data_IF_404515407588
#
_entry.id   IF_404515407588
#
_cell.length_a   1.000
_cell.length_b   1.000
_cell.length_c   1.000
_cell.angle_alpha   90.00
_cell.angle_beta   90.00
_cell.angle_gamma   90.00
#
_symmetry.space_group_name_H-M   'P 1'
#
loop_
_entity.id
_entity.type
_entity.pdbx_description
1 polymer ?
#
# COMPACT_ATOMS: atom_id res chain seq x y z
N UNK A 1 4.31 -0.64 10.60
CA UNK A 1 3.13 0.29 10.85
C UNK A 1 1.87 -0.31 9.71
N UNK A 2 1.02 0.63 9.93
CA UNK A 2 -0.10 0.46 9.02
C UNK A 2 -0.37 1.24 7.98
N UNK A 3 -0.22 0.76 6.53
CA UNK A 3 -1.01 1.93 5.50
C UNK A 3 -2.31 1.22 4.82
N UNK A 4 -3.07 2.26 4.65
CA UNK A 4 -4.86 2.05 4.14
C UNK A 4 -4.94 3.35 2.44
N UNK A 5 -5.67 2.98 1.80
CA UNK A 5 -6.01 3.94 0.93
C UNK A 5 -7.54 3.93 1.06
N UNK A 6 -8.06 5.03 0.18
CA UNK A 6 -9.42 4.64 -0.16
C UNK A 6 -9.79 4.99 -1.50
N UNK A 7 -10.84 4.58 -2.34
CA UNK A 7 -11.55 4.41 -3.30
C UNK A 7 -12.61 5.75 -3.13
N UNK A 8 -12.54 6.71 -3.20
CA UNK A 8 -13.75 7.40 -2.68
C UNK A 8 -13.65 7.82 -1.17
N UNK A 9 -15.37 7.09 -1.16
CA UNK A 9 -16.16 6.95 0.10
C UNK A 9 -15.61 5.42 0.68
N UNK A 10 -15.20 4.73 -0.71
CA UNK A 10 -15.25 2.83 0.00
C UNK A 10 -13.34 2.43 0.26
N UNK A 11 -13.35 1.36 0.93
CA UNK A 11 -12.65 1.17 1.51
C UNK A 11 -11.83 0.49 0.46
N UNK A 12 -10.25 1.26 0.18
CA UNK A 12 -9.63 0.74 -0.44
C UNK A 12 -8.40 -0.14 -0.10
N UNK A 13 -7.07 -0.76 -0.77
CA UNK A 13 -6.23 -1.76 -0.36
C UNK A 13 -5.81 -1.29 0.84
N UNK A 14 -5.16 -2.43 1.46
CA UNK A 14 -4.41 -1.61 2.87
C UNK A 14 -3.22 -2.83 3.34
N UNK A 15 -1.85 -2.64 4.04
CA UNK A 15 -1.54 -3.84 4.16
C UNK A 15 -0.69 -3.05 5.18
N UNK A 16 -0.37 -4.07 6.39
CA UNK A 16 0.44 -4.39 7.55
C UNK A 16 1.78 -4.25 6.66
N UNK A 17 2.73 -2.87 7.45
CA UNK A 17 3.93 -2.87 7.25
C UNK A 17 5.05 -3.64 8.02
N UNK A 18 5.79 -4.11 7.31
CA UNK A 18 6.42 -5.36 8.10
C UNK A 18 7.80 -4.62 9.01
N UNK A 19 8.46 -4.94 9.72
CA UNK A 19 9.44 -4.63 10.68
C UNK A 19 10.16 -4.11 10.03
N UNK A 20 10.61 -5.46 9.44
CA UNK A 20 12.09 -5.66 8.63
C UNK A 20 11.92 -4.62 7.09
N UNK A 21 11.04 -3.85 7.00
CA UNK A 21 10.76 -3.32 5.98
C UNK A 21 11.30 -1.61 6.23
N UNK A 22 11.45 -1.83 7.47
CA UNK A 22 12.08 -0.07 7.86
C UNK A 22 10.66 0.98 8.01
N UNK A 23 11.01 2.18 7.38
CA UNK A 23 10.18 3.26 7.34
C UNK A 23 9.30 3.18 5.59
N UNK A 24 8.66 3.57 5.83
CA UNK A 24 7.73 4.69 4.56
C UNK A 24 8.63 5.23 4.01
N UNK A 25 9.44 5.30 3.40
CA UNK A 25 9.83 6.24 2.04
C UNK A 25 9.64 5.54 0.61
N UNK A 26 10.26 6.98 -0.26
CA UNK A 26 9.89 6.71 -1.63
C UNK A 26 10.00 5.11 -2.25
N UNK A 27 11.22 4.59 -1.85
CA UNK A 27 11.49 3.21 -2.50
C UNK A 27 10.57 2.41 -1.60
N UNK A 28 10.35 2.04 -0.87
CA UNK A 28 9.89 1.34 0.22
C UNK A 28 7.79 1.69 -0.11
N UNK A 29 7.43 2.61 -0.51
CA UNK A 29 6.24 2.58 -1.34
C UNK A 29 6.07 2.07 -2.76
N UNK A 30 7.56 2.34 -3.15
CA UNK A 30 7.01 1.75 -4.84
C UNK A 30 7.12 0.40 -4.96
N UNK A 31 8.28 -0.01 -3.86
CA UNK A 31 8.33 -1.92 -3.87
C UNK A 31 7.18 -2.28 -3.42
N UNK A 32 6.88 -1.78 -2.29
CA UNK A 32 5.06 -2.56 -1.64
C UNK A 32 3.55 -2.31 -2.01
N UNK A 33 3.97 -0.52 -1.93
CA UNK A 33 2.48 -0.26 -2.45
C UNK A 33 2.02 0.01 -3.71
N UNK A 34 2.41 0.59 -4.43
CA UNK A 34 2.69 0.66 -6.13
C UNK A 34 1.94 -0.69 -7.06
N UNK A 35 2.53 -2.16 -6.15
CA UNK A 35 2.40 -3.26 -6.81
C UNK A 35 0.56 -3.48 -6.45
N UNK A 36 0.67 -3.20 -5.33
CA UNK A 36 -0.67 -3.44 -4.31
C UNK A 36 -2.07 -2.70 -5.11
N UNK A 37 -1.54 -1.49 -5.29
CA UNK A 37 -2.63 -0.52 -5.86
C UNK A 37 -2.72 -1.04 -7.38
N UNK A 38 -1.82 -0.92 -8.42
CA UNK A 38 -2.11 -1.95 -9.73
C UNK A 38 -2.37 -3.08 -9.54
N UNK A 39 -2.20 -4.02 -8.51
CA UNK A 39 -3.44 -5.24 -8.80
C UNK A 39 -5.05 -4.81 -8.26
N UNK A 40 -5.15 -3.62 -7.35
CA UNK A 40 -6.42 -3.33 -7.21
C UNK A 40 -7.06 -2.48 -8.48
N UNK A 41 -6.91 -2.25 -9.17
CA UNK A 41 -7.32 -1.31 -10.61
C UNK A 41 -7.30 -2.50 -11.23
N UNK A 42 -6.71 -3.53 -11.65
CA UNK A 42 -7.04 -4.30 -12.39
C UNK A 42 -7.86 -5.50 -12.48
N UNK A 43 -8.53 -5.06 -11.39
CA UNK A 43 -9.39 -6.10 -10.80
C UNK A 43 -11.19 -5.21 -11.35
#
# INVERSE_FOLDING_TARGET
MFWASFLGLEKGPSLFWEKEWGWIDAEGYVSHIAPLMEGFFRL
#
